data_IF_672259424776
#
_entry.id   IF_672259424776
#
_cell.length_a   1.000
_cell.length_b   1.000
_cell.length_c   1.000
_cell.angle_alpha   90.00
_cell.angle_beta   90.00
_cell.angle_gamma   90.00
#
_symmetry.space_group_name_H-M   'P 1'
#
loop_
_entity.id
_entity.type
_entity.pdbx_description
1 polymer ?
#
# COMPACT_ATOMS: atom_id res chain seq x y z
N UNK A 1 -1.74 -12.61 -6.26
CA UNK A 1 -2.13 -13.24 -7.25
C UNK A 1 -1.69 -12.96 -8.88
N UNK A 2 -1.97 -11.69 -9.11
CA UNK A 2 -1.66 -10.94 -10.62
C UNK A 2 -0.60 -11.05 -10.95
N UNK A 3 0.49 -10.05 -9.96
CA UNK A 3 1.64 -10.17 -9.82
C UNK A 3 2.78 -11.81 -10.43
N UNK A 4 2.25 -13.09 -10.00
CA UNK A 4 3.20 -13.80 -9.86
C UNK A 4 2.70 -14.18 -11.07
N UNK A 5 0.97 -14.48 -11.50
CA UNK A 5 0.85 -14.80 -13.15
C UNK A 5 1.81 -14.05 -14.37
N UNK A 6 2.18 -13.01 -13.82
CA UNK A 6 2.83 -12.35 -14.93
C UNK A 6 4.57 -12.30 -15.08
N UNK A 7 4.92 -13.24 -14.23
CA UNK A 7 6.12 -13.45 -13.37
C UNK A 7 6.71 -12.43 -12.41
N UNK A 8 5.72 -11.51 -11.82
CA UNK A 8 6.98 -10.77 -10.80
C UNK A 8 6.66 -11.40 -9.80
N UNK A 9 7.41 -10.40 -8.42
CA UNK A 9 7.85 -11.20 -7.35
C UNK A 9 6.93 -10.54 -6.42
N UNK A 10 6.18 -11.20 -5.24
CA UNK A 10 4.99 -10.64 -4.01
C UNK A 10 6.08 -11.05 -2.83
N UNK A 11 5.96 -10.02 -1.65
CA UNK A 11 6.34 -9.92 -0.48
C UNK A 11 5.17 -9.48 0.25
N UNK A 12 4.76 -10.82 0.93
CA UNK A 12 3.74 -10.39 2.47
C UNK A 12 4.39 -9.89 3.64
N UNK A 13 3.91 -8.91 3.63
CA UNK A 13 4.74 -8.30 5.39
C UNK A 13 3.32 -8.40 6.31
N UNK A 14 3.27 -10.00 7.31
CA UNK A 14 3.07 -10.44 8.15
C UNK A 14 2.60 -10.00 9.41
N UNK A 15 1.59 -10.04 9.76
CA UNK A 15 1.47 -9.35 11.28
C UNK A 15 2.18 -10.42 12.87
N UNK A 16 2.08 -11.81 12.63
CA UNK A 16 2.41 -12.62 13.03
C UNK A 16 3.98 -13.13 13.03
N UNK A 17 4.39 -14.11 14.51
CA UNK A 17 5.66 -14.30 14.16
C UNK A 17 5.81 -15.07 13.78
N UNK A 18 5.57 -15.79 13.02
CA UNK A 18 5.50 -16.95 12.01
C UNK A 18 4.06 -17.69 11.27
N UNK A 19 4.52 -18.89 10.47
CA UNK A 19 3.33 -18.98 9.75
C UNK A 19 1.75 -19.62 9.83
N UNK A 20 2.21 -20.64 11.04
CA UNK A 20 1.32 -21.15 12.10
C UNK A 20 0.23 -19.49 12.64
N UNK A 21 0.84 -18.80 12.84
CA UNK A 21 -0.16 -17.40 13.36
C UNK A 21 -0.58 -16.70 12.47
N UNK A 22 0.38 -16.68 10.97
CA UNK A 22 0.00 -15.52 9.71
C UNK A 22 0.15 -16.32 8.92
N UNK A 23 -0.82 -17.40 8.30
CA UNK A 23 -0.70 -18.25 7.10
C UNK A 23 -0.67 -17.04 5.99
N UNK A 24 0.72 -17.25 4.95
CA UNK A 24 0.41 -16.26 3.67
C UNK A 24 -0.79 -17.55 3.35
N UNK A 25 -1.02 -16.05 2.46
CA UNK A 25 -2.15 -17.11 0.78
C UNK A 25 -1.02 -17.58 0.13
N UNK A 26 -1.29 -18.13 -1.00
CA UNK A 26 -0.32 -18.98 -2.00
C UNK A 26 0.12 -18.42 -2.96
N UNK A 27 -0.36 -16.96 -3.05
CA UNK A 27 0.37 -16.18 -3.85
C UNK A 27 1.65 -14.83 -3.49
N UNK A 28 2.31 -15.44 -2.03
CA UNK A 28 3.38 -14.49 -1.43
C UNK A 28 4.47 -15.29 -1.77
N UNK A 29 5.09 -15.26 -2.29
CA UNK A 29 6.12 -15.76 -2.44
C UNK A 29 7.76 -15.52 -1.44
N UNK A 30 7.65 -14.49 -0.67
CA UNK A 30 8.24 -13.61 0.16
C UNK A 30 7.56 -13.31 1.26
N UNK A 31 7.41 -14.38 2.51
CA UNK A 31 6.38 -14.02 3.72
C UNK A 31 7.42 -13.56 4.87
N UNK A 32 7.53 -12.30 5.13
CA UNK A 32 8.07 -11.43 6.22
C UNK A 32 6.82 -11.48 7.65
N UNK A 33 7.48 -12.09 8.54
CA UNK A 33 7.01 -11.88 10.03
C UNK A 33 7.61 -11.46 10.28
N UNK A 34 6.32 -10.54 11.29
CA UNK A 34 7.01 -9.51 11.84
C UNK A 34 6.59 -9.83 13.63
N UNK A 35 5.61 -10.34 14.07
CA UNK A 35 5.35 -10.02 15.27
C UNK A 35 4.83 -9.00 15.85
N UNK A 36 4.23 -7.82 14.94
CA UNK A 36 3.87 -6.09 15.05
C UNK A 36 2.47 -6.12 15.05
N UNK A 37 1.53 -7.35 14.59
CA UNK A 37 0.06 -7.06 14.65
C UNK A 37 -0.21 -5.98 13.86
N UNK A 38 -1.20 -4.92 14.15
CA UNK A 38 -0.50 -3.85 13.71
C UNK A 38 0.53 -2.48 12.81
N UNK A 39 1.45 -2.72 13.63
CA UNK A 39 2.33 -1.59 13.94
C UNK A 39 3.47 -2.19 11.94
N UNK A 40 3.12 -3.07 12.16
CA UNK A 40 3.54 -3.61 10.61
C UNK A 40 2.69 -2.96 9.39
N UNK A 41 1.77 -1.91 9.77
CA UNK A 41 1.55 -1.15 8.30
C UNK A 41 1.83 -0.21 7.69
N UNK A 42 2.84 0.42 8.87
CA UNK A 42 4.02 1.71 8.69
C UNK A 42 5.37 0.82 7.65
N UNK A 43 5.10 -0.58 7.94
CA UNK A 43 6.31 -1.21 6.71
C UNK A 43 6.16 -1.26 5.55
N UNK A 44 4.87 -1.58 5.43
CA UNK A 44 3.88 -1.74 3.86
C UNK A 44 4.16 -0.40 3.40
N UNK A 45 3.39 0.39 4.11
CA UNK A 45 3.69 2.01 3.33
C UNK A 45 4.78 2.82 2.94
N UNK A 46 5.81 2.05 3.81
CA UNK A 46 7.66 2.88 3.84
C UNK A 46 8.26 2.19 2.66
N UNK A 47 7.92 0.60 2.80
CA UNK A 47 8.70 -0.14 1.71
C UNK A 47 8.43 0.49 0.51
N UNK A 48 7.40 0.75 -0.14
CA UNK A 48 7.04 1.02 -1.35
C UNK A 48 7.66 2.44 -1.79
N UNK A 49 7.99 3.00 -2.70
CA UNK A 49 7.97 4.16 -3.83
C UNK A 49 6.61 5.13 -4.27
N UNK A 50 5.40 4.29 -4.18
CA UNK A 50 4.34 4.73 -4.20
C UNK A 50 3.72 3.64 -3.65
N UNK A 51 2.30 4.18 -3.01
CA UNK A 51 0.84 2.95 -2.59
C UNK A 51 -0.48 3.19 -3.33
N UNK A 52 -0.83 2.09 -4.06
CA UNK A 52 -2.33 2.09 -4.18
C UNK A 52 -3.09 1.46 -3.19
N UNK A 53 -4.04 2.39 -2.29
CA UNK A 53 -4.91 1.62 -1.59
C UNK A 53 -6.50 1.42 -2.46
N UNK A 54 -6.52 0.00 -2.09
CA UNK A 54 -7.63 -0.54 -2.79
C UNK A 54 -8.82 -0.96 -1.71
N UNK A 55 -9.98 -0.25 -1.82
CA UNK A 55 -10.84 -0.60 -1.06
C UNK A 55 -11.03 -0.17 -0.03
N UNK A 56 -11.84 -0.28 1.41
CA UNK A 56 -11.47 0.64 2.82
C UNK A 56 -12.13 -0.43 3.44
N UNK A 57 -10.90 -1.05 4.44
CA UNK A 57 -10.85 -0.95 5.98
C UNK A 57 -10.04 0.21 6.87
N UNK A 58 -10.12 -0.48 8.23
CA UNK A 58 -9.38 0.38 9.43
C UNK A 58 -8.08 0.09 8.90
N UNK A 59 -7.36 -1.34 8.50
CA UNK A 59 -5.97 -1.38 8.22
C UNK A 59 -5.71 -0.43 7.33
N UNK A 60 -6.27 -0.46 5.73
CA UNK A 60 -6.29 0.69 4.92
C UNK A 60 -5.95 2.06 5.44
N UNK A 61 -6.83 2.52 6.23
CA UNK A 61 -6.69 4.11 6.79
C UNK A 61 -5.26 3.94 7.24
N UNK A 62 -4.96 3.06 7.88
CA UNK A 62 -3.49 3.29 8.77
C UNK A 62 -2.44 2.98 7.94
N UNK A 63 -2.38 2.56 6.83
CA UNK A 63 -1.27 2.73 5.95
C UNK A 63 -1.50 3.61 5.19
N UNK A 64 -2.41 4.49 4.77
CA UNK A 64 -3.00 5.68 4.06
C UNK A 64 -2.52 6.68 4.75
N UNK A 65 -2.74 6.70 6.33
CA UNK A 65 -2.41 7.98 7.27
C UNK A 65 -0.31 7.66 7.09
N UNK A 66 0.30 6.54 7.51
CA UNK A 66 1.43 6.55 7.25
C UNK A 66 2.13 7.19 5.75
N UNK A 67 1.30 6.59 4.81
CA UNK A 67 2.04 7.10 3.75
C UNK A 67 1.62 8.74 3.37
N UNK A 68 0.74 9.03 4.06
CA UNK A 68 0.54 11.17 4.10
C UNK A 68 1.72 11.55 5.05
N UNK A 69 1.88 11.09 5.95
CA UNK A 69 2.63 11.35 7.31
C UNK A 69 4.02 11.36 6.45
N UNK A 70 4.42 10.20 5.59
CA UNK A 70 5.98 10.23 5.22
C UNK A 70 6.53 10.55 4.22
N UNK A 71 5.39 11.36 2.94
CA UNK A 71 4.93 11.94 1.86
C UNK A 71 5.56 10.73 0.92
N UNK A 72 4.79 9.52 1.35
CA UNK A 72 5.14 8.29 0.08
C UNK A 72 3.87 8.85 -0.90
N UNK A 73 3.78 8.61 -2.19
CA UNK A 73 2.85 8.98 -2.69
C UNK A 73 1.89 8.21 -2.72
N UNK A 74 0.49 8.09 -2.61
CA UNK A 74 -0.71 7.71 -2.98
C UNK A 74 -1.64 7.60 -3.70
N UNK A 75 -2.16 6.31 -4.37
CA UNK A 75 -3.07 6.42 -5.08
C UNK A 75 -4.29 5.48 -4.52
N UNK A 76 -5.91 6.31 -4.97
CA UNK A 76 -6.84 5.63 -4.43
C UNK A 76 -7.53 4.95 -4.84
N UNK A 77 -7.91 4.18 -5.31
CA UNK A 77 -8.51 2.65 -6.13
C UNK A 77 -10.14 2.40 -5.50
N UNK A 78 -10.98 2.75 -5.53
CA UNK A 78 -12.55 2.92 -4.74
C UNK A 78 -12.48 2.68 -3.19
N UNK A 79 -11.48 3.17 -2.64
CA UNK A 79 -10.83 3.72 -1.48
C UNK A 79 -11.69 4.69 -0.73
N UNK A 80 -11.20 5.10 0.69
CA UNK A 80 -10.93 6.27 1.84
C UNK A 80 -11.36 7.27 1.00
N UNK A 81 -12.00 8.02 0.68
CA UNK A 81 -11.81 9.25 1.16
C UNK A 81 -11.87 10.61 2.40
N UNK A 82 -11.27 11.56 2.24
CA UNK A 82 -11.66 12.36 2.92
C UNK A 82 -11.20 13.95 2.97
N UNK A 83 -12.12 14.69 3.61
CA UNK A 83 -12.00 15.97 3.38
C UNK A 83 -12.51 16.97 4.71
N UNK A 84 -11.17 16.79 5.70
CA UNK A 84 -11.31 18.20 6.58
C UNK A 84 -10.62 19.28 6.65
N UNK A 85 -10.84 20.33 7.89
CA UNK A 85 -10.16 21.42 7.88
C UNK A 85 -8.51 21.91 7.71
N UNK A 86 -8.06 22.06 6.62
CA UNK A 86 -6.71 22.11 6.25
C UNK A 86 -5.73 21.31 5.53
N UNK A 87 -6.75 19.91 5.38
CA UNK A 87 -6.08 18.92 4.80
C UNK A 87 -7.05 18.39 3.78
N UNK A 88 -6.05 18.92 2.35
CA UNK A 88 -6.80 18.54 0.97
C UNK A 88 -7.02 16.88 0.45
N UNK A 89 -7.71 16.92 0.33
CA UNK A 89 -8.04 15.88 -0.47
C UNK A 89 -7.60 15.14 -1.94
N UNK A 90 -6.68 16.39 -2.32
CA UNK A 90 -6.06 15.95 -3.41
C UNK A 90 -4.54 15.64 -3.44
N UNK A 91 -4.01 15.37 -1.90
CA UNK A 91 -3.27 14.43 -1.55
C UNK A 91 -3.26 12.58 -2.00
N UNK A 92 -4.78 12.32 -2.19
CA UNK A 92 -4.44 10.77 -2.50
C UNK A 92 -5.12 11.12 -4.41
N UNK A 93 -3.96 10.23 -5.43
CA UNK A 93 -4.43 10.28 -6.39
C UNK A 93 -5.84 9.58 -6.51
N UNK A 94 -6.73 10.20 -6.93
CA UNK A 94 -7.47 9.05 -7.39
C UNK A 94 -7.57 8.19 -8.88
N UNK A 95 -7.78 7.37 -8.58
CA UNK A 95 -7.88 6.41 -9.74
C UNK A 95 -8.67 5.99 -10.24
N UNK A 96 -9.43 5.84 -11.45
CA UNK A 96 -10.79 5.29 -12.49
C UNK A 96 -10.77 3.53 -12.25
N UNK A 97 -9.67 3.17 -12.66
CA UNK A 97 -9.51 2.10 -12.57
C UNK A 97 -7.85 1.43 -12.33
N UNK A 98 -8.42 0.30 -12.04
CA UNK A 98 -7.03 -0.86 -12.27
C UNK A 98 -5.48 -0.01 -12.88
N UNK A 99 -5.65 -0.11 -14.43
CA UNK A 99 -4.86 0.65 -15.32
C UNK A 99 -4.18 1.95 -15.19
N UNK A 100 -5.26 2.60 -14.63
CA UNK A 100 -4.37 4.28 -14.22
C UNK A 100 -4.98 4.48 -12.88
N UNK A 101 -4.65 3.48 -11.79
CA UNK A 101 -4.19 3.43 -10.68
C UNK A 101 -2.75 3.14 -10.84
N UNK A 102 -2.26 1.78 -11.46
CA UNK A 102 -0.67 2.01 -11.68
C UNK A 102 -0.35 2.82 -12.63
N UNK A 103 -0.33 3.51 -13.41
CA UNK A 103 -0.02 4.21 -14.33
C UNK A 103 0.46 5.14 -13.33
N UNK A 104 -0.68 5.46 -12.55
CA UNK A 104 -0.38 7.21 -11.46
C UNK A 104 0.67 6.44 -10.55
N UNK A 105 0.67 5.79 -10.38
CA UNK A 105 1.60 4.60 -8.79
C UNK A 105 3.05 5.15 -9.38
N UNK A 106 3.23 4.37 -10.54
CA UNK A 106 4.96 4.20 -11.57
C UNK A 106 5.17 5.95 -11.81
N UNK A 107 3.98 6.75 -12.08
CA UNK A 107 4.53 7.90 -12.55
C UNK A 107 4.69 9.29 -10.94
N UNK A 108 4.41 8.86 -10.33
CA UNK A 108 4.47 8.82 -8.67
C UNK A 108 6.03 8.79 -8.14
N UNK A 109 6.24 7.37 -8.28
CA UNK A 109 7.02 7.01 -8.06
C UNK A 109 8.41 7.29 -8.33
N UNK A 110 8.43 7.64 -10.00
CA UNK A 110 9.69 8.30 -10.22
C UNK A 110 10.02 9.61 -10.42
N UNK A 111 8.75 10.06 -10.12
CA UNK A 111 9.42 12.13 -9.30
C UNK A 111 9.53 12.04 -7.79
N UNK A 112 9.12 10.60 -7.15
CA UNK A 112 9.59 11.06 -5.77
C UNK A 112 11.03 10.44 -5.79
N UNK A 113 11.71 9.43 -6.81
CA UNK A 113 12.86 9.25 -6.60
C UNK A 113 13.81 9.82 -7.20
N UNK A 114 13.25 11.39 -8.31
CA UNK A 114 14.41 12.12 -8.52
C UNK A 114 14.73 13.35 -7.46
N UNK A 115 14.10 13.63 -6.50
CA UNK A 115 14.05 14.64 -5.36
C UNK A 115 15.36 14.01 -4.40
#
# INVERSE_FOLDING_TARGET
RGARAEGGHTIGILPGHNAAESPPNDYVEFPIFTGLGFARNSMVALSGQAVIAIDGAYGTLTEIAYALIHEVPIVGLDTWNFSYHGHDADRILRAKDPADAVEKAVAAAERRSRR
#
